data_IF_837851339553
#
_entry.id   IF_837851339553
#
_cell.length_a   1.000
_cell.length_b   1.000
_cell.length_c   1.000
_cell.angle_alpha   90.00
_cell.angle_beta   90.00
_cell.angle_gamma   90.00
#
_symmetry.space_group_name_H-M   'P 1'
#
loop_
_entity.id
_entity.type
_entity.pdbx_description
1 polymer ?
#
# COMPACT_ATOMS: atom_id res chain seq x y z
N UNK A 1 14.42 -12.11 14.03
CA UNK A 1 12.51 -11.77 13.68
C UNK A 1 13.05 -10.64 12.32
N UNK A 2 12.64 -11.14 11.39
CA UNK A 2 13.05 -10.09 10.40
C UNK A 2 12.41 -8.72 10.65
N UNK A 3 13.18 -7.33 9.87
CA UNK A 3 12.52 -6.46 9.78
C UNK A 3 10.98 -6.17 9.23
N UNK A 4 10.55 -5.84 10.04
CA UNK A 4 9.17 -5.05 8.79
C UNK A 4 8.56 -3.70 9.00
N UNK A 5 7.91 -3.68 8.11
CA UNK A 5 7.08 -2.38 8.01
C UNK A 5 6.14 -2.24 6.96
N UNK A 6 4.67 -1.08 7.51
CA UNK A 6 3.30 -1.64 7.46
C UNK A 6 2.87 -0.38 6.91
N UNK A 7 2.71 0.02 6.01
CA UNK A 7 1.57 1.33 5.83
C UNK A 7 0.20 1.07 5.86
N UNK A 8 -0.32 1.89 6.47
CA UNK A 8 -1.87 1.95 6.77
C UNK A 8 -2.28 2.84 6.27
N UNK A 9 -3.71 2.89 5.66
CA UNK A 9 -4.51 3.80 5.20
C UNK A 9 -5.87 3.66 5.94
N UNK A 10 -6.35 4.57 6.40
CA UNK A 10 -7.57 4.91 7.26
C UNK A 10 -8.51 5.78 6.09
N UNK A 11 -9.78 4.96 5.90
CA UNK A 11 -10.23 6.03 4.65
C UNK A 11 -11.79 5.97 5.14
N UNK A 12 -12.59 7.27 5.34
CA UNK A 12 -14.32 6.81 5.29
C UNK A 12 -15.00 5.75 4.34
N UNK A 13 -15.55 5.29 5.05
CA UNK A 13 -16.42 3.82 4.51
C UNK A 13 -17.00 4.41 2.99
N UNK A 14 -17.43 5.75 2.75
CA UNK A 14 -18.07 6.22 1.83
C UNK A 14 -17.06 6.41 0.55
N UNK A 15 -15.81 6.54 0.94
CA UNK A 15 -14.89 6.90 0.19
C UNK A 15 -14.21 5.26 -0.44
N UNK A 16 -14.64 4.17 0.15
CA UNK A 16 -13.65 2.99 -0.40
C UNK A 16 -13.61 2.74 -1.65
N UNK A 17 -14.46 3.06 -2.45
CA UNK A 17 -14.94 2.40 -3.79
C UNK A 17 -13.43 3.18 -4.58
N UNK A 18 -13.34 4.61 -3.67
CA UNK A 18 -12.12 5.68 -4.40
C UNK A 18 -10.90 4.71 -4.02
N UNK A 19 -11.10 4.53 -2.74
CA UNK A 19 -9.85 3.71 -1.82
C UNK A 19 -9.20 2.32 -3.07
N UNK A 20 -10.29 1.73 -3.48
CA UNK A 20 -10.20 0.08 -4.81
C UNK A 20 -9.52 1.21 -5.42
N UNK A 21 -10.14 2.03 -6.15
CA UNK A 21 -9.69 2.30 -7.41
C UNK A 21 -8.19 2.94 -7.40
N UNK A 22 -8.06 3.95 -6.89
CA UNK A 22 -6.84 4.15 -6.71
C UNK A 22 -5.54 3.30 -6.32
N UNK A 23 -5.90 2.11 -4.98
CA UNK A 23 -4.56 0.98 -5.49
C UNK A 23 -5.13 -0.08 -6.74
N UNK A 24 -5.57 0.22 -7.49
CA UNK A 24 -6.11 -0.80 -8.76
C UNK A 24 -5.03 -0.18 -9.79
N UNK A 25 -5.37 0.91 -9.53
CA UNK A 25 -4.59 2.14 -10.29
C UNK A 25 -2.94 2.05 -10.49
N UNK A 26 -2.44 1.24 -9.42
CA UNK A 26 -0.87 1.29 -8.66
C UNK A 26 -0.75 -0.16 -8.76
N UNK A 27 -1.43 -1.48 -8.93
CA UNK A 27 -1.03 -2.66 -8.85
C UNK A 27 -1.23 -3.48 -9.88
N UNK A 28 -0.60 -4.52 -10.48
CA UNK A 28 -0.45 -5.42 -11.51
C UNK A 28 -2.35 -6.11 -11.20
N UNK A 29 -3.00 -6.39 -12.20
CA UNK A 29 -3.92 -6.84 -11.69
C UNK A 29 -4.17 -8.54 -11.35
N UNK A 30 -4.95 -7.99 -9.63
CA UNK A 30 -5.04 -9.90 -9.10
C UNK A 30 -6.30 -10.39 -9.26
N UNK A 31 -6.96 -11.01 -10.11
CA UNK A 31 -8.04 -11.68 -10.25
C UNK A 31 -9.13 -11.46 -8.90
N UNK A 32 -8.24 -12.07 -7.95
CA UNK A 32 -9.14 -12.31 -6.58
C UNK A 32 -9.42 -10.73 -5.90
N UNK A 33 -9.15 -9.46 -6.68
CA UNK A 33 -9.03 -8.48 -5.46
C UNK A 33 -10.36 -7.95 -5.97
N UNK A 34 -10.94 -8.06 -7.70
CA UNK A 34 -12.17 -7.76 -7.95
C UNK A 34 -13.38 -7.93 -7.13
N UNK A 35 -13.31 -9.38 -7.02
CA UNK A 35 -14.29 -9.86 -6.13
C UNK A 35 -14.16 -9.61 -4.20
N UNK A 36 -13.33 -9.35 -4.28
CA UNK A 36 -12.79 -8.61 -2.30
C UNK A 36 -13.79 -7.44 -2.30
N UNK A 37 -14.30 -6.31 -2.86
CA UNK A 37 -14.66 -5.30 -2.39
C UNK A 37 -16.24 -5.32 -2.18
N UNK A 38 -16.74 -6.88 -2.10
CA UNK A 38 -18.39 -7.05 -1.52
C UNK A 38 -18.10 -7.24 -0.24
N UNK A 39 -17.12 -7.86 0.14
CA UNK A 39 -16.67 -8.58 1.52
C UNK A 39 -17.21 -7.06 2.86
N UNK A 40 -17.91 -7.95 3.95
CA UNK A 40 -18.79 -7.01 4.69
C UNK A 40 -17.14 -7.29 5.64
N UNK A 41 -16.32 -8.14 5.77
CA UNK A 41 -15.15 -8.40 7.06
C UNK A 41 -13.93 -8.36 6.48
N UNK A 42 -13.13 -8.20 7.66
CA UNK A 42 -11.83 -8.17 7.44
C UNK A 42 -11.52 -9.42 6.10
N UNK A 43 -10.76 -9.36 5.37
CA UNK A 43 -10.32 -10.31 4.21
C UNK A 43 -8.75 -10.82 4.27
N UNK A 44 -8.93 -12.07 3.86
CA UNK A 44 -7.46 -12.90 4.12
C UNK A 44 -6.26 -11.72 2.81
N UNK A 45 -5.18 -12.04 3.55
CA UNK A 45 -4.13 -11.41 3.01
C UNK A 45 -4.01 -11.70 1.74
N UNK A 46 -3.85 -10.60 0.84
CA UNK A 46 -3.43 -10.74 -1.05
C UNK A 46 -1.96 -10.50 -1.53
N UNK A 47 -1.09 -11.08 -1.57
CA UNK A 47 -0.07 -10.51 -1.77
C UNK A 47 -0.23 -9.27 -3.44
N UNK A 48 0.03 -8.07 -3.25
CA UNK A 48 -0.08 -7.44 -4.15
C UNK A 48 1.28 -6.54 -4.66
N UNK A 49 1.37 -6.85 -5.97
CA UNK A 49 2.55 -6.28 -6.97
C UNK A 49 1.94 -4.78 -7.36
N UNK A 50 2.90 -4.22 -6.43
CA UNK A 50 3.07 -2.33 -6.98
C UNK A 50 3.51 -2.08 -7.89
N UNK A 51 2.98 -0.96 -9.45
CA UNK A 51 3.52 -0.39 -10.50
C UNK A 51 3.42 0.88 -10.08
N UNK A 52 5.32 1.29 -10.23
CA UNK A 52 5.25 2.94 -9.82
C UNK A 52 6.58 3.48 -11.38
N UNK A 53 6.46 4.47 -11.64
CA UNK A 53 8.11 4.66 -12.36
C UNK A 53 9.27 4.50 -11.70
N UNK A 54 9.89 4.38 -12.60
CA UNK A 54 11.90 4.12 -12.28
C UNK A 54 12.08 4.52 -11.21
N UNK A 55 12.85 4.33 -10.09
CA UNK A 55 13.37 4.75 -9.36
C UNK A 55 14.74 3.71 -8.85
N UNK A 56 16.07 4.49 -8.92
CA UNK A 56 17.34 3.92 -9.05
C UNK A 56 17.58 3.32 -7.74
N UNK A 57 17.08 3.48 -6.34
CA UNK A 57 16.87 2.92 -5.30
C UNK A 57 15.68 1.76 -4.93
N UNK A 58 15.36 1.42 -5.74
CA UNK A 58 14.08 0.53 -6.06
C UNK A 58 14.63 -0.77 -6.99
N UNK A 59 15.37 -0.04 -7.93
CA UNK A 59 15.75 -1.61 -9.04
C UNK A 59 15.88 -2.87 -8.54
N UNK A 60 16.55 -2.74 -7.53
CA UNK A 60 16.60 -4.21 -7.03
C UNK A 60 15.52 -5.30 -6.46
N UNK A 61 14.33 -4.70 -6.07
CA UNK A 61 12.97 -4.66 -5.66
C UNK A 61 12.58 -5.01 -6.80
N UNK A 62 12.68 -4.66 -8.43
CA UNK A 62 11.84 -5.24 -9.07
C UNK A 62 11.87 -6.60 -9.98
N UNK A 63 10.52 -7.01 -9.89
CA UNK A 63 10.38 -8.57 -10.19
C UNK A 63 10.36 -8.35 -12.00
N UNK A 64 10.34 -7.40 -12.99
CA UNK A 64 9.97 -7.31 -14.00
C UNK A 64 8.99 -7.62 -15.06
N UNK A 65 7.82 -7.51 -14.36
CA UNK A 65 6.48 -7.72 -14.41
C UNK A 65 6.08 -6.71 -14.75
N UNK A 66 6.14 -5.35 -15.15
CA UNK A 66 5.41 -3.82 -14.75
C UNK A 66 4.96 -3.70 -16.90
N UNK A 67 4.68 -3.77 -17.43
CA UNK A 67 3.86 -4.07 -18.83
C UNK A 67 4.28 -2.78 -19.39
N UNK A 68 5.17 -1.83 -18.85
CA UNK A 68 5.71 -0.37 -19.27
C UNK A 68 7.01 -0.22 -19.36
N UNK A 69 7.86 0.42 -20.61
CA UNK A 69 9.49 0.92 -20.38
C UNK A 69 9.35 2.02 -19.48
N UNK A 70 10.13 1.96 -18.37
CA UNK A 70 10.62 3.10 -17.37
C UNK A 70 9.89 2.98 -16.19
N UNK A 71 9.48 1.72 -16.00
CA UNK A 71 8.55 1.73 -14.49
C UNK A 71 8.69 0.32 -13.74
N UNK A 72 8.90 0.12 -12.56
CA UNK A 72 9.11 -1.11 -12.35
C UNK A 72 7.61 -1.73 -11.54
N UNK A 73 8.17 -3.23 -11.14
CA UNK A 73 6.79 -3.87 -10.68
C UNK A 73 7.30 -4.59 -8.93
N UNK A 74 7.15 -4.09 -7.75
CA UNK A 74 7.23 -4.43 -7.06
C UNK A 74 6.96 -5.58 -6.18
N UNK A 75 6.96 -6.92 -6.29
CA UNK A 75 6.09 -8.11 -5.72
C UNK A 75 6.45 -7.54 -3.63
N UNK A 76 5.92 -8.39 -3.37
CA UNK A 76 5.91 -8.88 -1.63
C UNK A 76 5.74 -7.74 -0.63
N UNK A 77 3.78 -7.36 -1.41
CA UNK A 77 3.27 -6.92 -0.46
C UNK A 77 2.14 -6.99 -0.11
N UNK A 78 2.21 -7.39 1.51
CA UNK A 78 1.01 -8.24 2.25
C UNK A 78 0.20 -7.79 2.14
N UNK A 79 -1.04 -7.38 1.89
CA UNK A 79 -2.27 -6.19 2.22
C UNK A 79 -3.63 -7.10 2.47
N UNK A 80 -3.82 -6.75 3.47
CA UNK A 80 -5.00 -6.68 4.10
C UNK A 80 -6.35 -5.55 4.45
N UNK A 81 -7.46 -5.92 4.36
CA UNK A 81 -8.91 -4.78 4.74
C UNK A 81 -9.18 -4.85 6.08
N UNK A 82 -9.93 -3.99 6.63
CA UNK A 82 -10.73 -4.15 8.02
C UNK A 82 -11.48 -3.05 7.64
N UNK A 83 -13.31 -3.57 7.40
CA UNK A 83 -14.96 -2.70 7.33
C UNK A 83 -14.56 -2.25 8.45
N UNK A 84 -15.14 -1.35 9.31
CA UNK A 84 -15.69 -1.16 10.35
C UNK A 84 -16.94 0.04 10.24
N UNK A 85 -18.20 0.08 11.15
CA UNK A 85 -18.94 0.76 10.90
C UNK A 85 -19.10 2.36 10.45
N UNK A 86 -17.78 2.57 10.28
CA UNK A 86 -17.46 4.39 9.32
C UNK A 86 -16.06 4.58 8.66
N UNK A 87 -15.45 3.17 8.69
CA UNK A 87 -14.01 3.23 7.71
C UNK A 87 -13.91 1.99 7.28
N UNK A 88 -12.96 2.14 6.43
CA UNK A 88 -12.22 1.27 5.98
C UNK A 88 -10.54 1.23 6.16
N UNK A 89 -9.65 0.08 6.70
CA UNK A 89 -8.33 0.20 7.03
C UNK A 89 -7.98 -0.24 5.98
N UNK A 90 -6.55 -0.25 5.23
CA UNK A 90 -6.01 -0.85 4.63
C UNK A 90 -4.63 -0.90 5.02
N UNK A 91 -4.40 -2.15 5.42
CA UNK A 91 -2.53 -2.32 5.76
C UNK A 91 -1.84 -3.02 4.40
N UNK A 92 -0.49 -2.56 4.59
CA UNK A 92 0.49 -3.26 3.46
C UNK A 92 1.01 -3.42 4.25
N UNK A 93 1.91 -4.83 4.35
CA UNK A 93 2.88 -5.39 5.00
C UNK A 93 3.77 -5.43 4.00
N UNK A 94 5.22 -5.29 4.67
CA UNK A 94 6.43 -5.61 3.95
C UNK A 94 6.90 -7.12 4.03
N UNK A 95 6.80 -7.99 2.76
CA UNK A 95 6.76 -9.27 3.10
C UNK A 95 8.31 -9.43 3.08
N UNK A 96 9.24 -8.99 3.49
CA UNK A 96 10.83 -9.32 3.26
C UNK A 96 11.47 -8.24 4.13
N UNK A 97 12.78 -7.74 4.42
CA UNK A 97 13.48 -6.59 5.80
C UNK A 97 14.30 -5.85 4.35
N UNK A 98 13.93 -5.88 2.84
CA UNK A 98 14.75 -5.39 1.91
C UNK A 98 13.33 -4.21 1.28
N UNK A 99 12.30 -4.83 1.64
CA UNK A 99 11.23 -3.82 1.52
C UNK A 99 10.43 -3.20 2.38
N UNK A 100 10.93 -3.82 3.58
CA UNK A 100 10.50 -2.96 4.98
C UNK A 100 11.35 -1.88 5.06
N UNK A 101 12.51 -1.96 4.59
CA UNK A 101 13.86 -0.06 4.19
C UNK A 101 12.85 0.03 3.17
N UNK A 102 12.97 -0.28 2.18
CA UNK A 102 11.89 0.68 0.80
C UNK A 102 11.32 1.53 1.55
N UNK A 103 9.90 0.76 2.59
CA UNK A 103 9.05 1.67 2.67
C UNK A 103 9.38 2.82 3.83
N UNK A 104 10.13 2.36 4.27
CA UNK A 104 11.27 3.57 5.43
C UNK A 104 11.59 4.97 5.31
N UNK A 105 12.49 4.39 3.90
CA UNK A 105 13.28 5.45 3.02
C UNK A 105 13.10 5.92 1.58
N UNK A 106 12.61 4.88 0.89
CA UNK A 106 12.17 5.10 -0.51
C UNK A 106 11.05 6.32 -0.66
N UNK A 107 11.62 7.71 -1.05
CA UNK A 107 10.43 8.89 -1.20
C UNK A 107 9.33 8.38 -2.46
N UNK A 108 10.14 7.71 -3.51
CA UNK A 108 9.27 6.83 -4.41
C UNK A 108 8.07 6.43 -3.86
N UNK A 109 8.30 5.41 -2.90
CA UNK A 109 7.41 4.60 -2.45
C UNK A 109 6.18 5.26 -1.84
N UNK A 110 6.69 6.00 -0.33
CA UNK A 110 6.32 7.21 0.32
C UNK A 110 5.22 7.83 -0.45
N UNK A 111 5.40 8.84 -1.68
CA UNK A 111 5.11 9.29 -2.65
C UNK A 111 3.46 8.52 -2.95
N UNK A 112 3.83 7.48 -3.63
CA UNK A 112 2.91 6.29 -4.07
C UNK A 112 1.81 6.17 -2.96
N UNK A 113 1.88 5.81 -1.45
CA UNK A 113 1.02 5.57 -0.91
C UNK A 113 0.56 6.95 -0.51
N UNK A 114 1.11 8.08 -0.82
CA UNK A 114 0.79 9.40 0.28
C UNK A 114 -0.63 9.79 -1.22
N UNK A 115 -0.03 9.42 -2.24
CA UNK A 115 -0.68 9.65 -3.85
C UNK A 115 -2.25 8.63 -3.54
N UNK A 116 -2.12 7.74 -3.02
CA UNK A 116 -3.10 7.03 -3.35
C UNK A 116 -4.27 7.32 -2.18
N UNK A 117 -3.34 7.60 -0.32
CA UNK A 117 -4.49 8.38 0.05
C UNK A 117 -5.10 9.94 -0.04
N UNK A 118 -4.12 10.50 -1.15
CA UNK A 118 -4.74 11.72 -1.17
C UNK A 118 -6.09 11.26 -2.29
N UNK A 119 -5.91 10.81 -3.17
CA UNK A 119 -6.82 10.16 -4.29
C UNK A 119 -8.26 9.69 -3.86
N UNK A 120 -7.90 8.49 -2.83
CA UNK A 120 -9.17 8.09 -2.10
C UNK A 120 -9.92 8.98 -1.20
N UNK A 121 -9.61 10.51 -0.46
CA UNK A 121 -9.84 10.96 0.52
C UNK A 121 -9.35 10.42 1.58
N UNK A 122 -8.04 9.89 2.11
CA UNK A 122 -8.20 8.93 3.01
C UNK A 122 -8.04 10.10 4.73
N UNK A 123 -8.54 9.56 5.47
CA UNK A 123 -8.53 10.43 6.74
C UNK A 123 -6.66 10.61 7.18
N UNK A 124 -6.07 9.48 7.13
CA UNK A 124 -4.72 8.98 7.21
C UNK A 124 -4.20 8.34 6.98
N UNK A 125 -3.22 8.53 6.47
CA UNK A 125 -1.98 7.46 6.32
C UNK A 125 -0.47 7.55 6.86
N UNK A 126 -0.19 5.82 7.41
CA UNK A 126 0.66 5.89 9.20
C UNK A 126 1.36 5.01 8.07
N UNK A 127 2.65 4.93 8.52
CA UNK A 127 4.20 4.13 8.00
C UNK A 127 4.51 3.65 9.77
N UNK A 128 4.27 2.14 10.19
CA UNK A 128 4.14 1.62 11.57
C UNK A 128 5.54 0.85 11.25
N UNK A 129 6.73 0.87 11.80
CA UNK A 129 7.62 -0.04 11.93
C UNK A 129 7.75 -1.73 13.18
N UNK A 130 8.56 -2.25 12.64
CA UNK A 130 8.82 -3.19 13.24
C UNK A 130 8.73 -3.12 15.43
N UNK A 131 8.61 -1.83 15.48
CA UNK A 131 8.77 -1.66 17.36
C UNK A 131 7.66 -1.09 17.55
N UNK A 132 6.50 -0.76 16.38
CA UNK A 132 5.32 -0.39 16.34
C UNK A 132 5.34 1.09 16.92
N UNK A 133 6.54 1.95 16.07
CA UNK A 133 6.34 3.27 16.29
C UNK A 133 5.60 3.95 14.96
N UNK A 134 4.83 4.59 14.94
CA UNK A 134 4.01 5.09 14.02
C UNK A 134 4.94 6.78 13.39
N UNK A 135 4.63 6.66 12.25
CA UNK A 135 5.07 7.95 11.56
C UNK A 135 3.94 8.43 10.98
N UNK A 136 3.45 9.80 11.09
CA UNK A 136 2.62 10.01 10.05
C UNK A 136 2.92 10.24 9.13
N UNK A 137 2.37 9.80 7.41
CA UNK A 137 2.74 10.26 6.50
C UNK A 137 1.27 11.41 5.51
N UNK A 138 0.67 11.76 6.16
CA UNK A 138 -0.66 12.17 5.63
C UNK A 138 -1.96 11.98 7.15
N UNK A 139 -2.43 13.20 6.86
CA UNK A 139 -1.63 15.00 7.02
C UNK A 139 -0.50 15.05 7.11
N UNK A 140 0.47 15.83 7.09
CA UNK A 140 1.67 15.86 7.01
C UNK A 140 1.60 16.94 8.61
N UNK A 141 1.99 15.96 9.43
CA UNK A 141 2.18 16.82 11.19
C UNK A 141 2.36 17.89 10.81
N UNK A 142 2.32 19.55 10.89
CA UNK A 142 3.00 20.99 10.86
C UNK A 142 3.82 20.75 11.58
#
# INVERSE_FOLDING_TARGET
>A
MGRSATFEIVTPLAAADALWAAIASHTLPEPEWAERRHTRHSTPELCLTLVLPFSPELAELDTGHAHRPDWLSIGCVWTQCHVDAEVLRIWANSATSDMARAFEESAALQALFIHIAQTAGAQSLRLIDDWHQVRALWPRPD
#
